data_IF_657738911697
#
_entry.id   IF_657738911697
#
_cell.length_a   1.000
_cell.length_b   1.000
_cell.length_c   1.000
_cell.angle_alpha   90.00
_cell.angle_beta   90.00
_cell.angle_gamma   90.00
#
_symmetry.space_group_name_H-M   'P 1'
#
loop_
_entity.id
_entity.type
_entity.pdbx_description
1 polymer ?
#
# COMPACT_ATOMS: atom_id res chain seq x y z
N UNK A 1 -14.96 25.98 5.69
CA UNK A 1 -14.00 24.98 6.49
C UNK A 1 -14.58 25.20 7.56
N UNK A 2 -15.13 24.53 8.46
CA UNK A 2 -15.40 24.48 9.78
C UNK A 2 -14.55 24.20 10.98
N UNK A 3 -14.41 24.77 12.09
CA UNK A 3 -13.76 23.84 13.81
C UNK A 3 -14.10 22.69 13.41
N UNK A 4 -13.04 22.08 13.41
CA UNK A 4 -13.21 20.26 13.14
C UNK A 4 -12.84 19.27 12.56
N UNK A 5 -13.18 19.94 10.57
CA UNK A 5 -12.85 19.75 9.54
C UNK A 5 -11.78 19.12 9.42
N UNK A 6 -11.16 17.54 8.70
CA UNK A 6 -10.69 16.81 8.97
C UNK A 6 -10.00 17.13 7.08
N UNK A 7 -9.42 17.52 6.83
CA UNK A 7 -8.42 17.55 5.45
C UNK A 7 -7.59 16.48 5.29
N UNK A 8 -7.97 15.10 4.52
CA UNK A 8 -6.72 14.47 4.03
C UNK A 8 -6.21 14.90 2.68
N UNK A 9 -4.98 15.27 3.09
CA UNK A 9 -3.99 15.44 1.34
C UNK A 9 -3.52 14.91 0.47
N UNK A 10 -3.59 13.42 0.82
CA UNK A 10 -3.34 12.63 -0.10
C UNK A 10 -1.87 11.87 0.26
N UNK A 11 -1.87 10.58 -0.53
CA UNK A 11 -0.57 9.59 -0.06
C UNK A 11 0.30 9.59 -1.29
N UNK A 12 1.93 10.17 -0.98
CA UNK A 12 2.41 9.38 -2.46
C UNK A 12 2.65 7.75 -2.08
N UNK A 13 2.47 7.04 -3.44
CA UNK A 13 2.32 5.60 -2.85
C UNK A 13 3.53 4.78 -3.47
N UNK A 14 4.62 5.86 -4.14
CA UNK A 14 5.73 5.56 -4.96
C UNK A 14 6.60 4.72 -3.48
N UNK A 15 6.71 4.85 -2.84
CA UNK A 15 7.40 3.97 -1.32
C UNK A 15 6.61 2.82 -0.64
N UNK A 16 5.44 2.62 -0.81
CA UNK A 16 4.26 2.02 0.05
C UNK A 16 4.11 0.38 -1.09
N UNK A 17 4.17 0.00 -0.02
CA UNK A 17 3.74 -1.85 -0.24
C UNK A 17 2.51 -2.32 0.75
N UNK A 18 2.04 -3.24 0.15
CA UNK A 18 1.02 -3.82 0.74
C UNK A 18 1.32 -4.04 2.41
N UNK A 19 0.28 -3.85 3.29
CA UNK A 19 -0.09 -4.37 4.24
C UNK A 19 -0.56 -5.58 4.52
N UNK A 20 0.27 -6.64 5.16
CA UNK A 20 -0.32 -7.76 5.93
C UNK A 20 -0.86 -7.93 7.09
N UNK A 21 -1.19 -9.33 7.11
CA UNK A 21 -1.63 -9.40 8.59
C UNK A 21 -0.47 -9.75 9.64
N UNK A 22 -0.67 -9.29 10.88
CA UNK A 22 0.22 -9.45 11.83
C UNK A 22 1.33 -8.05 11.60
N UNK A 23 1.35 -7.28 10.65
CA UNK A 23 2.18 -6.23 10.19
C UNK A 23 2.15 -5.10 11.10
N UNK A 24 2.84 -4.55 12.23
CA UNK A 24 2.86 -3.23 12.95
C UNK A 24 3.53 -2.26 11.66
N UNK A 25 2.34 -1.10 11.80
CA UNK A 25 3.20 0.13 11.07
C UNK A 25 2.77 1.37 11.65
N UNK A 26 3.52 2.26 11.31
CA UNK A 26 4.36 3.25 11.81
C UNK A 26 4.68 4.31 10.51
N UNK A 27 3.46 5.49 11.09
CA UNK A 27 3.51 6.82 10.31
C UNK A 27 3.71 8.04 10.76
N UNK A 28 4.76 8.93 10.49
CA UNK A 28 4.82 9.95 10.53
C UNK A 28 5.75 10.89 9.40
N UNK A 29 5.34 12.20 10.10
CA UNK A 29 6.13 13.28 9.14
C UNK A 29 6.78 14.60 10.20
N UNK A 30 7.36 15.27 9.72
CA UNK A 30 8.07 16.55 10.53
C UNK A 30 7.66 17.40 11.29
N UNK A 31 7.60 17.47 12.65
CA UNK A 31 6.50 18.74 13.13
C UNK A 31 5.12 17.99 13.96
N UNK A 32 4.96 16.91 13.78
CA UNK A 32 4.13 16.09 14.10
C UNK A 32 4.65 14.93 14.69
N UNK A 33 3.40 14.28 15.24
CA UNK A 33 3.79 12.73 16.56
C UNK A 33 3.74 11.18 15.20
N UNK A 34 4.04 10.69 15.66
CA UNK A 34 4.15 9.10 15.27
C UNK A 34 3.01 8.06 15.75
N UNK A 35 2.29 8.25 14.50
CA UNK A 35 0.67 7.04 14.22
C UNK A 35 1.43 5.70 14.49
N UNK A 36 1.15 4.83 15.20
CA UNK A 36 1.22 3.50 15.27
C UNK A 36 0.30 2.30 15.81
N UNK A 37 -0.05 1.24 14.59
CA UNK A 37 -0.99 0.27 14.72
C UNK A 37 -0.76 -0.77 14.11
N UNK A 38 -1.50 -1.84 14.73
CA UNK A 38 -1.51 -3.26 13.65
C UNK A 38 -2.01 -3.72 12.66
N UNK A 39 -2.01 -4.29 12.02
CA UNK A 39 -2.94 -5.27 11.24
C UNK A 39 -3.44 -6.12 11.62
N UNK A 40 -4.45 -6.57 10.98
CA UNK A 40 -5.20 -7.82 10.93
C UNK A 40 -6.01 -8.37 10.00
N UNK A 41 -5.76 -9.15 9.06
CA UNK A 41 -6.57 -9.54 8.22
C UNK A 41 -7.13 -11.00 8.41
N UNK A 42 -8.36 -11.13 8.13
CA UNK A 42 -9.14 -12.27 8.76
C UNK A 42 -9.09 -13.26 7.84
N UNK A 43 -8.71 -12.72 6.53
CA UNK A 43 -8.45 -13.67 5.29
C UNK A 43 -6.89 -14.11 4.95
N UNK A 44 -5.82 -13.59 5.47
CA UNK A 44 -4.90 -14.07 5.65
C UNK A 44 -3.70 -13.84 4.47
N UNK A 45 -4.34 -12.92 3.49
CA UNK A 45 -4.29 -12.41 2.06
C UNK A 45 -2.75 -12.34 2.02
N UNK A 46 -2.16 -12.47 1.12
CA UNK A 46 -0.63 -11.86 0.84
C UNK A 46 -0.50 -11.49 -0.48
N UNK A 47 0.47 -10.61 -0.53
CA UNK A 47 1.14 -9.94 -1.84
C UNK A 47 2.26 -9.80 -1.49
N UNK A 48 2.91 -9.46 -2.63
CA UNK A 48 4.48 -9.08 -2.62
C UNK A 48 4.95 -7.86 -1.79
N UNK A 49 6.06 -7.81 -1.08
CA UNK A 49 6.26 -6.54 -0.36
C UNK A 49 7.32 -6.18 -1.36
N UNK A 50 6.67 -5.49 -2.36
CA UNK A 50 6.95 -4.65 -3.46
C UNK A 50 6.64 -3.35 -3.24
N UNK A 51 7.37 -1.85 -3.40
CA UNK A 51 6.69 -1.00 -3.55
C UNK A 51 6.56 -0.38 -4.84
N UNK A 52 5.25 0.31 -4.83
CA UNK A 52 4.69 1.10 -6.45
C UNK A 52 6.14 1.22 -6.78
N UNK A 53 7.28 2.39 -6.77
CA UNK A 53 8.44 2.77 -7.60
C UNK A 53 9.42 1.85 -7.53
N UNK A 54 9.40 0.05 -7.04
CA UNK A 54 10.34 -0.90 -7.54
C UNK A 54 9.48 -1.36 -8.81
N UNK A 55 8.09 -1.78 -8.60
CA UNK A 55 7.43 -2.27 -9.70
C UNK A 55 7.10 -1.23 -11.21
N UNK A 56 7.21 0.07 -11.00
CA UNK A 56 7.74 0.99 -12.07
C UNK A 56 9.03 0.88 -12.78
N UNK A 57 10.12 0.69 -11.71
CA UNK A 57 11.04 0.45 -12.41
C UNK A 57 11.35 -0.94 -13.07
N UNK A 58 10.88 -2.25 -12.72
CA UNK A 58 10.80 -3.41 -13.13
C UNK A 58 10.12 -4.03 -14.83
N UNK A 59 9.28 -2.36 -14.98
CA UNK A 59 8.26 -2.61 -15.89
C UNK A 59 9.05 -2.72 -17.22
N UNK A 60 8.91 -3.32 -17.95
CA UNK A 60 9.31 -3.61 -19.29
C UNK A 60 8.33 -2.45 -20.41
N UNK A 61 7.34 -2.29 -19.62
CA UNK A 61 6.29 -1.34 -20.55
C UNK A 61 5.58 -0.32 -19.49
N UNK A 62 5.63 0.49 -20.14
CA UNK A 62 5.00 2.02 -19.16
C UNK A 62 3.76 2.91 -19.88
N UNK A 63 2.49 1.46 -20.12
CA UNK A 63 1.72 2.39 -20.91
C UNK A 63 0.76 2.13 -20.03
N UNK A 64 -0.11 4.17 -20.11
CA UNK A 64 -0.88 3.95 -18.82
C UNK A 64 -2.30 3.20 -19.29
N UNK A 65 -2.89 2.59 -17.60
CA UNK A 65 -3.90 1.42 -17.97
C UNK A 65 -3.54 -0.32 -18.19
N UNK A 66 -2.16 0.10 -18.80
CA UNK A 66 -1.61 -1.59 -18.59
C UNK A 66 -0.48 -1.45 -17.23
N UNK A 67 0.17 -0.41 -16.78
CA UNK A 67 0.97 0.00 -15.95
C UNK A 67 0.49 -1.02 -14.61
N UNK A 68 1.76 -1.60 -14.26
CA UNK A 68 1.33 -2.66 -13.01
C UNK A 68 1.76 -1.66 -11.52
N UNK A 69 0.37 -0.80 -11.51
CA UNK A 69 0.38 0.17 -10.84
C UNK A 69 -0.63 -0.64 -9.26
N UNK A 70 -0.95 -1.68 -8.98
CA UNK A 70 -1.61 -3.04 -8.21
C UNK A 70 -0.66 -3.69 -8.06
N UNK A 71 0.06 -4.13 -7.27
CA UNK A 71 0.16 -5.69 -6.71
C UNK A 71 -0.67 -6.69 -6.83
N UNK A 72 -0.55 -7.46 -7.82
CA UNK A 72 -1.18 -8.69 -8.09
C UNK A 72 -1.14 -9.54 -6.41
N UNK A 73 -2.60 -9.94 -6.06
CA UNK A 73 -2.62 -11.56 -4.77
C UNK A 73 -1.75 -12.29 -5.07
N UNK A 74 -0.72 -12.16 -4.34
CA UNK A 74 0.18 -13.43 -4.64
C UNK A 74 -0.50 -14.89 -3.84
N UNK A 75 -0.95 -14.69 -2.62
CA UNK A 75 -1.92 -15.99 -2.12
C UNK A 75 -2.81 -15.39 -1.23
N UNK A 76 -4.08 -16.34 -1.31
CA UNK A 76 -5.35 -16.31 -0.99
C UNK A 76 -6.55 -16.12 -1.75
N UNK A 77 -7.29 -15.64 -0.66
CA UNK A 77 -8.89 -16.07 -1.52
C UNK A 77 -9.18 -14.95 -3.04
N UNK A 78 -8.62 -14.48 -3.49
CA UNK A 78 -8.74 -13.43 -4.51
C UNK A 78 -7.42 -13.73 -5.87
N UNK A 79 -6.47 -14.36 -5.14
CA UNK A 79 -5.17 -14.62 -5.96
C UNK A 79 -5.77 -15.96 -7.43
N UNK A 80 -5.32 -15.33 -8.14
CA UNK A 80 -5.92 -15.97 -9.87
C UNK A 80 -5.13 -17.19 -9.26
N UNK A 81 -5.83 -18.32 -9.67
CA UNK A 81 -5.43 -19.42 -9.63
C UNK A 81 -4.78 -19.86 -10.67
N UNK A 82 -3.35 -20.63 -10.73
CA UNK A 82 -2.63 -20.75 -11.79
C UNK A 82 -3.06 -21.76 -12.93
#
# INVERSE_FOLDING_TARGET
>A
LEPGDIIATGTNHRGLNPFMDGDKIEIETEGLGRLTFNVKDELKRKWERRTRLQMHESAKEKTAGNYPDITPQAEGKYAKTA
#
